data_IF_646058410651
#
_entry.id   IF_646058410651
#
_cell.length_a   1.000
_cell.length_b   1.000
_cell.length_c   1.000
_cell.angle_alpha   90.00
_cell.angle_beta   90.00
_cell.angle_gamma   90.00
#
_symmetry.space_group_name_H-M   'P 1'
#
loop_
_entity.id
_entity.type
_entity.pdbx_description
1 polymer ?
#
# COMPACT_ATOMS: atom_id res chain seq x y z
N UNK A 1 7.38 -5.24 21.11
CA UNK A 1 5.58 -4.75 21.27
C UNK A 1 5.44 -4.63 19.87
N UNK A 2 3.86 -4.49 19.60
CA UNK A 2 3.13 -4.42 18.75
C UNK A 2 2.76 -2.73 18.15
N UNK A 3 2.63 -2.70 16.64
CA UNK A 3 2.51 -1.35 16.67
C UNK A 3 1.62 -1.25 15.10
N UNK A 4 0.82 -0.52 15.66
CA UNK A 4 -0.28 -0.27 14.25
C UNK A 4 0.38 1.72 13.32
N UNK A 5 0.86 1.45 12.28
CA UNK A 5 1.69 2.47 11.70
C UNK A 5 -0.08 3.31 11.32
N UNK A 6 0.55 4.28 11.50
CA UNK A 6 -0.75 5.46 10.76
C UNK A 6 0.00 5.90 9.30
N UNK A 7 -1.03 6.28 8.58
CA UNK A 7 -0.92 7.25 7.35
C UNK A 7 0.39 8.02 7.62
N UNK A 8 0.96 8.92 8.45
CA UNK A 8 1.92 9.83 8.36
C UNK A 8 3.66 9.45 8.51
N UNK A 9 3.21 7.74 9.06
CA UNK A 9 4.55 7.03 8.73
C UNK A 9 4.43 6.82 7.90
N UNK A 10 4.39 5.73 6.89
CA UNK A 10 4.19 5.53 5.76
C UNK A 10 3.98 6.88 4.80
N UNK A 11 3.60 7.90 5.10
CA UNK A 11 4.01 9.11 3.97
C UNK A 11 4.99 9.47 4.33
N UNK A 12 5.52 9.36 5.07
CA UNK A 12 7.32 10.02 5.53
C UNK A 12 8.32 9.00 4.47
N UNK A 13 8.05 7.66 4.78
CA UNK A 13 8.78 6.95 4.41
C UNK A 13 9.17 6.33 2.83
N UNK A 14 8.10 6.96 1.90
CA UNK A 14 7.74 7.19 0.42
C UNK A 14 8.88 8.70 0.23
N UNK A 15 9.25 9.59 1.06
CA UNK A 15 9.25 10.93 0.78
C UNK A 15 10.96 10.56 0.04
N UNK A 16 11.41 11.32 -0.58
CA UNK A 16 13.12 11.52 -1.30
C UNK A 16 13.97 11.67 -0.49
N UNK A 17 13.55 12.12 0.79
CA UNK A 17 14.10 12.35 1.94
C UNK A 17 13.38 12.34 3.27
N UNK A 18 13.62 11.36 3.66
CA UNK A 18 12.31 11.45 4.73
C UNK A 18 13.72 11.34 6.56
N UNK A 19 12.66 12.19 7.36
CA UNK A 19 13.38 12.32 8.78
C UNK A 19 14.10 10.96 9.29
N UNK A 20 15.30 10.95 9.70
CA UNK A 20 16.03 10.54 9.71
C UNK A 20 15.77 9.44 11.43
N UNK A 21 14.47 10.37 12.12
CA UNK A 21 14.06 9.66 13.39
C UNK A 21 13.39 8.89 12.91
N UNK A 22 12.67 8.99 11.98
CA UNK A 22 11.71 7.71 11.73
C UNK A 22 12.00 6.35 11.10
N UNK A 23 13.13 6.82 10.43
CA UNK A 23 14.23 5.62 9.77
C UNK A 23 14.62 4.42 10.72
N UNK A 24 15.66 5.50 11.61
CA UNK A 24 16.08 4.77 12.81
C UNK A 24 14.50 3.93 13.53
N UNK A 25 13.85 4.65 13.67
CA UNK A 25 12.49 4.21 14.77
C UNK A 25 11.77 2.84 13.97
N UNK A 26 11.85 2.79 12.80
CA UNK A 26 11.18 1.45 11.77
C UNK A 26 12.33 0.90 11.80
N UNK A 27 13.86 0.64 11.36
CA UNK A 27 14.75 -0.15 11.39
C UNK A 27 14.84 -0.70 12.80
N UNK A 28 14.73 -0.37 14.02
CA UNK A 28 15.03 -0.77 15.01
C UNK A 28 13.91 -1.43 15.54
N UNK A 29 12.52 -1.76 14.95
CA UNK A 29 11.31 -2.35 15.50
C UNK A 29 11.38 -3.62 14.34
N UNK A 30 11.23 -5.13 14.84
CA UNK A 30 10.85 -6.38 13.48
C UNK A 30 9.53 -6.04 12.73
N UNK A 31 9.89 -6.02 11.72
CA UNK A 31 8.92 -5.95 10.74
C UNK A 31 7.90 -6.63 11.08
N UNK A 32 7.31 -8.46 11.13
CA UNK A 32 6.57 -8.73 12.07
C UNK A 32 5.60 -8.04 13.00
N UNK A 33 6.04 -6.47 13.96
CA UNK A 33 5.72 -5.98 14.89
C UNK A 33 4.94 -5.18 14.80
N UNK A 34 4.70 -4.57 13.00
CA UNK A 34 4.72 -3.46 11.91
C UNK A 34 3.35 -3.46 11.53
N UNK A 35 2.13 -3.37 11.86
CA UNK A 35 1.00 -3.57 11.37
C UNK A 35 0.52 -2.06 10.81
N UNK A 36 -0.66 -2.37 9.31
CA UNK A 36 -1.01 -1.87 8.92
C UNK A 36 -2.59 -1.48 8.46
N UNK A 37 -2.98 -0.67 8.69
CA UNK A 37 -4.72 -0.57 8.80
C UNK A 37 -5.58 -1.04 7.47
N UNK A 38 -5.96 -1.68 7.49
CA UNK A 38 -6.60 -1.78 5.79
C UNK A 38 -7.12 -0.56 5.24
N UNK A 39 -7.92 0.56 6.14
CA UNK A 39 -8.35 1.61 5.83
C UNK A 39 -6.99 2.63 5.34
N UNK A 40 -6.38 2.48 6.06
CA UNK A 40 -5.12 3.14 5.56
C UNK A 40 -4.30 2.90 4.03
N UNK A 41 -4.71 1.53 3.70
CA UNK A 41 -4.24 0.98 2.32
C UNK A 41 -4.93 1.29 1.45
N UNK A 42 -6.90 1.38 1.88
CA UNK A 42 -7.76 1.96 1.09
C UNK A 42 -7.51 3.19 0.49
N UNK A 43 -6.96 3.75 1.40
CA UNK A 43 -7.19 5.67 1.53
C UNK A 43 -5.84 5.57 0.72
N UNK A 44 -5.01 5.52 0.83
CA UNK A 44 -3.08 5.12 0.00
C UNK A 44 -3.88 4.97 -1.56
N UNK A 45 -4.44 3.92 -1.89
CA UNK A 45 -4.59 3.35 -3.14
C UNK A 45 -5.97 4.20 -3.65
N UNK A 46 -6.99 5.06 -3.27
CA UNK A 46 -7.65 6.17 -3.51
C UNK A 46 -7.00 7.22 -3.83
N UNK A 47 -6.08 7.28 -3.43
CA UNK A 47 -5.30 8.89 -2.93
C UNK A 47 -4.16 8.69 -4.35
N UNK A 48 -3.70 7.75 -4.29
CA UNK A 48 -2.90 7.31 -5.89
C UNK A 48 -3.60 7.56 -7.12
N UNK A 49 -4.80 6.48 -6.84
CA UNK A 49 -5.96 6.86 -7.89
C UNK A 49 -6.53 8.04 -8.41
N UNK A 50 -6.71 9.00 -7.77
CA UNK A 50 -6.48 10.66 -7.82
C UNK A 50 -5.95 11.21 -8.30
N UNK A 51 -4.56 10.97 -8.40
CA UNK A 51 -3.30 11.49 -8.68
C UNK A 51 -2.77 10.65 -10.35
N UNK A 52 -3.33 9.81 -10.34
CA UNK A 52 -3.22 9.43 -11.82
C UNK A 52 -4.45 9.62 -13.18
N UNK A 53 -5.23 10.56 -12.78
CA UNK A 53 -6.46 11.31 -13.33
C UNK A 53 -5.74 12.64 -13.79
N UNK A 54 -5.20 13.04 -13.34
CA UNK A 54 -4.69 14.81 -13.51
C UNK A 54 -3.69 14.76 -14.56
N UNK A 55 -2.40 13.87 -14.17
CA UNK A 55 -1.35 13.77 -15.23
C UNK A 55 -1.10 12.42 -15.88
N UNK A 56 -0.94 12.26 -17.49
CA UNK A 56 -0.82 11.33 -18.33
C UNK A 56 -1.61 10.39 -18.80
N UNK A 57 -1.55 10.21 -19.79
CA UNK A 57 -2.96 8.91 -20.89
C UNK A 57 -2.50 7.95 -20.16
N UNK A 58 -3.83 7.10 -20.18
CA UNK A 58 -3.72 6.50 -20.58
C UNK A 58 -3.05 4.56 -20.33
N UNK A 59 -2.64 4.50 -19.40
CA UNK A 59 -1.95 2.98 -18.89
C UNK A 59 -2.97 2.77 -17.41
N UNK A 60 -3.81 2.22 -17.32
CA UNK A 60 -4.99 1.74 -16.56
C UNK A 60 -4.43 0.14 -16.01
N UNK A 61 -4.31 0.09 -14.87
CA UNK A 61 -3.40 -0.98 -14.13
C UNK A 61 -4.50 -1.92 -14.47
N UNK A 62 -4.26 -3.08 -14.81
CA UNK A 62 -5.16 -4.45 -14.66
C UNK A 62 -6.06 -4.25 -14.11
N UNK A 63 -5.23 -4.47 -12.80
CA UNK A 63 -6.39 -4.43 -11.63
C UNK A 63 -8.11 -3.96 -11.57
N UNK A 64 -8.03 -3.32 -11.98
CA UNK A 64 -9.19 -1.94 -11.25
C UNK A 64 -10.65 -3.11 -12.15
N UNK A 65 -10.73 -4.20 -11.89
CA UNK A 65 -12.08 -5.18 -12.42
C UNK A 65 -12.06 -6.26 -11.81
N UNK A 66 -12.05 -6.09 -10.16
CA UNK A 66 -12.27 -7.31 -9.17
C UNK A 66 -13.03 -6.58 -7.77
N UNK A 67 -14.06 -6.04 -7.74
CA UNK A 67 -15.06 -6.29 -6.03
C UNK A 67 -16.15 -6.04 -6.42
N UNK A 68 -16.69 -7.34 -6.79
CA UNK A 68 -17.15 -7.73 -5.10
C UNK A 68 -18.22 -9.28 -5.81
N UNK A 69 -17.74 -10.40 -5.02
CA UNK A 69 -18.07 -11.34 -4.81
C UNK A 69 -17.66 -13.24 -5.31
N UNK A 70 -17.69 -14.03 -4.08
CA UNK A 70 -17.38 -15.27 -4.07
C UNK A 70 -15.89 -15.71 -3.55
N UNK A 71 -15.95 -16.37 -1.98
CA UNK A 71 -15.04 -16.81 -1.65
C UNK A 71 -14.47 -17.82 -2.34
N UNK A 72 -12.70 -17.99 -2.76
CA UNK A 72 -12.40 -19.04 -2.80
C UNK A 72 -11.71 -19.36 -4.21
N UNK A 73 -11.00 -18.87 -4.72
CA UNK A 73 -10.25 -19.39 -6.21
C UNK A 73 -8.90 -19.87 -5.51
N UNK A 74 -8.29 -20.92 -5.70
CA UNK A 74 -6.88 -21.58 -5.42
C UNK A 74 -5.55 -20.58 -6.27
N UNK A 75 -4.48 -20.63 -6.13
CA UNK A 75 -3.25 -19.93 -6.79
C UNK A 75 -2.95 -20.28 -8.00
N UNK A 76 -3.47 -21.52 -8.94
CA UNK A 76 -2.73 -22.06 -9.91
C UNK A 76 -3.21 -21.37 -11.19
N UNK A 77 -4.49 -20.37 -10.97
CA UNK A 77 -4.66 -19.37 -12.02
C UNK A 77 -3.90 -18.12 -12.32
N UNK A 78 -2.72 -18.00 -11.54
CA UNK A 78 -2.20 -16.36 -11.77
C UNK A 78 -1.08 -16.53 -12.88
N UNK A 79 -0.35 -17.74 -13.12
CA UNK A 79 0.99 -17.50 -14.49
C UNK A 79 0.28 -18.42 -15.60
N UNK A 80 -0.22 -17.89 -16.41
CA UNK A 80 -0.21 -18.37 -18.03
C UNK A 80 -0.04 -17.40 -18.90
N UNK A 81 1.00 -17.27 -19.69
CA UNK A 81 0.95 -15.87 -20.35
C UNK A 81 0.16 -15.43 -21.15
#
# INVERSE_FOLDING_TARGET
MKYLLDTCVISELVKRAPASAVLRWVENHDEENLYLSVLTLGELHRGVGKWTKSNQGSIRPRWYNRSTHSHRQPARDLFHP
#
